data_IF_487343947467
#
_entry.id   IF_487343947467
#
_cell.length_a   1.000
_cell.length_b   1.000
_cell.length_c   1.000
_cell.angle_alpha   90.00
_cell.angle_beta   90.00
_cell.angle_gamma   90.00
#
_symmetry.space_group_name_H-M   'P 1'
#
loop_
_entity.id
_entity.type
_entity.pdbx_description
1 polymer ?
#
# COMPACT_ATOMS: atom_id res chain seq x y z
N UNK A 1 15.90 -10.18 31.62
CA UNK A 1 17.07 -9.62 30.58
C UNK A 1 16.80 -8.49 30.71
N UNK A 2 17.51 -7.12 30.80
CA UNK A 2 17.27 -5.99 30.70
C UNK A 2 17.89 -6.16 29.13
N UNK A 3 16.37 -5.02 28.35
CA UNK A 3 17.16 -5.04 26.92
C UNK A 3 17.72 -3.45 27.03
N UNK A 4 19.21 -3.67 26.82
CA UNK A 4 20.13 -2.91 26.80
C UNK A 4 19.42 -1.41 25.95
N UNK A 5 18.73 -0.75 25.86
CA UNK A 5 18.74 0.54 25.71
C UNK A 5 19.68 1.04 24.12
N UNK A 6 19.70 0.35 23.10
CA UNK A 6 20.47 0.61 21.85
C UNK A 6 20.42 2.69 21.64
N UNK A 7 21.91 3.34 21.73
CA UNK A 7 21.31 4.96 22.12
C UNK A 7 20.96 5.08 20.45
N UNK A 8 19.77 5.38 19.95
CA UNK A 8 19.17 5.47 18.38
C UNK A 8 20.40 7.08 17.99
N UNK A 9 21.18 6.62 17.46
CA UNK A 9 22.14 8.02 17.07
C UNK A 9 21.31 8.79 16.43
N UNK A 10 20.95 10.03 16.45
CA UNK A 10 20.36 10.71 15.46
C UNK A 10 20.42 10.77 13.87
N UNK A 11 19.40 10.78 13.52
CA UNK A 11 19.22 10.74 12.18
C UNK A 11 19.49 11.60 10.99
N UNK A 12 20.91 11.53 10.31
CA UNK A 12 21.19 12.32 9.62
C UNK A 12 21.43 11.74 8.32
N UNK A 13 20.85 12.82 7.24
CA UNK A 13 20.65 12.29 5.58
C UNK A 13 21.72 12.31 4.86
N UNK A 14 22.82 12.93 5.43
CA UNK A 14 24.43 13.34 4.84
C UNK A 14 25.32 12.07 5.74
N UNK A 15 25.02 11.91 6.84
CA UNK A 15 26.18 10.33 7.27
C UNK A 15 25.89 9.34 7.44
N UNK A 16 24.53 9.22 7.86
CA UNK A 16 24.23 7.65 8.11
C UNK A 16 22.83 7.45 7.86
N UNK A 17 22.17 7.74 6.97
CA UNK A 17 20.87 7.61 6.51
C UNK A 17 20.61 8.50 4.80
N UNK A 18 20.86 7.25 4.21
CA UNK A 18 20.54 7.33 2.42
C UNK A 18 19.85 6.81 1.24
N UNK A 19 19.08 7.18 0.44
CA UNK A 19 18.07 7.02 -0.06
C UNK A 19 19.04 5.47 -1.07
N UNK A 20 18.12 4.78 -1.10
CA UNK A 20 17.25 4.38 -1.34
C UNK A 20 16.80 3.48 0.09
N UNK A 21 17.64 2.98 0.74
CA UNK A 21 17.34 2.29 1.94
C UNK A 21 17.32 2.92 3.48
N UNK A 22 17.37 4.25 3.06
CA UNK A 22 16.95 4.68 4.21
C UNK A 22 16.09 6.38 4.11
N UNK A 23 15.40 6.41 5.00
CA UNK A 23 14.53 7.95 5.03
C UNK A 23 14.40 8.83 5.97
N UNK A 24 15.39 9.75 6.49
CA UNK A 24 14.74 10.15 8.06
C UNK A 24 13.20 10.93 8.22
N UNK A 25 12.69 10.45 9.30
CA UNK A 25 11.51 10.97 9.44
C UNK A 25 11.61 12.41 9.20
N UNK A 26 10.41 13.26 8.95
CA UNK A 26 10.34 14.45 8.39
C UNK A 26 9.13 15.12 7.66
N UNK A 27 8.86 16.02 7.64
CA UNK A 27 7.75 16.80 6.39
C UNK A 27 8.28 17.06 5.11
N UNK A 28 9.72 16.92 4.87
CA UNK A 28 10.98 16.95 3.99
C UNK A 28 10.46 15.84 2.59
N UNK A 29 9.98 16.79 1.22
CA UNK A 29 9.98 15.58 0.00
C UNK A 29 11.46 14.90 -0.27
N UNK A 30 11.05 13.65 -0.45
CA UNK A 30 12.58 12.49 -0.58
C UNK A 30 13.23 13.36 -1.77
N UNK A 31 14.39 13.83 -2.03
CA UNK A 31 15.10 14.66 -2.95
C UNK A 31 15.29 15.84 -3.20
N UNK A 32 14.81 16.56 -2.37
CA UNK A 32 13.94 17.76 -2.02
C UNK A 32 13.26 18.77 -3.68
N UNK A 33 12.10 17.40 -3.85
CA UNK A 33 11.46 17.96 -4.78
C UNK A 33 10.33 19.49 -4.09
N UNK A 34 10.11 20.42 -5.48
CA UNK A 34 9.35 20.65 -5.19
C UNK A 34 7.79 21.03 -5.18
N UNK A 35 6.92 21.03 -4.04
CA UNK A 35 5.55 20.52 -3.91
C UNK A 35 4.98 20.62 -5.57
N UNK A 36 4.89 21.02 -6.37
CA UNK A 36 4.52 21.35 -7.56
C UNK A 36 4.76 20.17 -8.89
N UNK A 37 6.14 19.79 -8.76
CA UNK A 37 6.78 18.28 -9.18
C UNK A 37 6.82 17.24 -8.70
N UNK A 38 5.70 16.81 -7.47
CA UNK A 38 5.60 15.68 -6.59
C UNK A 38 4.03 15.06 -6.88
N UNK A 39 4.38 13.46 -7.21
CA UNK A 39 2.79 13.42 -7.43
C UNK A 39 2.19 13.27 -6.23
N UNK A 40 0.62 13.59 -6.22
CA UNK A 40 0.10 13.38 -4.96
C UNK A 40 -0.46 11.60 -5.26
N UNK A 41 -0.03 10.97 -4.29
CA UNK A 41 0.18 9.27 -3.90
C UNK A 41 -1.56 9.37 -3.16
N UNK A 42 -2.51 8.54 -3.55
CA UNK A 42 -3.49 8.54 -2.56
C UNK A 42 -3.60 6.52 -2.56
N UNK A 43 -3.52 6.48 -1.32
CA UNK A 43 -3.18 5.13 -1.00
C UNK A 43 -5.05 4.16 -0.57
N UNK A 44 -5.78 3.87 -0.97
CA UNK A 44 -6.39 3.03 -0.63
C UNK A 44 -6.54 1.77 0.07
N UNK A 45 -6.49 1.70 1.01
CA UNK A 45 -6.80 0.11 2.01
C UNK A 45 -7.68 -0.21 2.16
N UNK A 46 -8.15 -2.04 1.92
CA UNK A 46 -8.88 -2.55 3.05
C UNK A 46 -8.89 -3.39 4.15
N UNK A 47 -8.84 -3.07 5.17
CA UNK A 47 -8.09 -4.35 6.03
C UNK A 47 -9.46 -5.68 6.34
N UNK A 48 -9.18 -6.41 6.88
CA UNK A 48 -9.75 -7.68 7.15
C UNK A 48 -10.11 -8.56 6.24
N UNK A 49 -11.05 -9.47 6.20
CA UNK A 49 -11.05 -10.48 5.44
C UNK A 49 -11.80 -10.18 3.75
N UNK A 50 -11.13 -11.02 2.87
CA UNK A 50 -11.03 -11.50 1.65
C UNK A 50 -12.30 -12.39 1.31
N UNK A 51 -13.37 -12.04 0.93
CA UNK A 51 -14.49 -13.08 0.44
C UNK A 51 -15.90 -12.57 -0.14
N UNK A 52 -16.67 -13.65 -0.13
CA UNK A 52 -18.08 -13.29 -1.03
C UNK A 52 -18.80 -12.33 -0.80
N UNK A 53 -18.58 -11.69 0.12
CA UNK A 53 -19.28 -10.79 0.87
C UNK A 53 -18.84 -9.38 -0.11
N UNK A 54 -17.80 -9.15 -0.02
CA UNK A 54 -17.33 -7.72 -0.31
C UNK A 54 -15.59 -7.76 -1.61
N UNK A 55 -16.02 -9.20 -2.38
CA UNK A 55 -15.07 -9.38 -3.44
C UNK A 55 -16.18 -8.33 -4.22
N UNK A 56 -17.41 -8.53 -4.71
CA UNK A 56 -18.43 -8.26 -5.59
C UNK A 56 -17.98 -6.30 -5.21
N UNK A 57 -17.55 -5.98 -4.47
CA UNK A 57 -17.36 -4.75 -4.27
C UNK A 57 -16.57 -4.23 -4.74
N UNK A 58 -15.23 -5.02 -4.28
CA UNK A 58 -13.93 -4.89 -5.34
C UNK A 58 -13.95 -4.49 -6.53
N UNK A 59 -14.64 -5.72 -6.84
CA UNK A 59 -14.81 -5.56 -8.88
C UNK A 59 -15.21 -4.32 -9.25
N UNK A 60 -16.71 -4.19 -8.10
CA UNK A 60 -17.07 -2.42 -8.83
C UNK A 60 -15.98 -1.53 -8.85
N UNK A 61 -15.65 -1.56 -7.79
CA UNK A 61 -14.37 0.13 -8.06
C UNK A 61 -13.07 -0.35 -8.90
N UNK A 62 -12.54 -1.56 -9.23
CA UNK A 62 -11.61 -1.67 -9.50
C UNK A 62 -11.48 -2.54 -11.56
N UNK A 63 -12.37 -3.45 -11.47
CA UNK A 63 -12.82 -3.79 -13.54
C UNK A 63 -13.81 -2.90 -13.74
N UNK A 64 -13.50 -3.18 -15.02
CA UNK A 64 -14.46 -2.29 -15.96
C UNK A 64 -15.82 -3.46 -15.70
N UNK A 65 -17.35 -2.50 -15.90
CA UNK A 65 -18.68 -3.26 -16.72
C UNK A 65 -19.25 -2.92 -17.51
N UNK A 66 -20.18 -3.36 -18.00
CA UNK A 66 -20.89 -2.20 -18.98
C UNK A 66 -21.43 -0.92 -18.80
N UNK A 67 -21.50 -0.23 -17.69
CA UNK A 67 -21.61 0.66 -16.94
C UNK A 67 -20.68 1.71 -16.63
N UNK A 68 -19.86 1.20 -16.79
CA UNK A 68 -17.93 1.83 -16.02
C UNK A 68 -16.84 1.31 -16.03
N UNK A 69 -16.72 2.04 -17.27
CA UNK A 69 -14.96 2.07 -17.76
C UNK A 69 -13.83 1.75 -16.19
N UNK A 70 -13.05 0.74 -16.52
CA UNK A 70 -11.81 0.62 -15.38
C UNK A 70 -11.20 2.08 -14.63
N UNK A 71 -11.05 2.44 -13.82
CA UNK A 71 -10.49 3.63 -13.59
C UNK A 71 -9.02 3.72 -13.76
N UNK A 72 -8.58 4.98 -14.28
CA UNK A 72 -7.19 4.72 -14.66
C UNK A 72 -6.26 6.16 -13.37
N UNK A 73 -5.17 5.89 -13.62
CA UNK A 73 -4.06 7.10 -13.14
C UNK A 73 -3.77 7.90 -14.64
N UNK A 74 -2.81 9.14 -13.94
CA UNK A 74 -2.54 9.67 -15.22
C UNK A 74 -1.88 9.07 -15.94
N UNK A 75 -1.10 8.02 -15.58
CA UNK A 75 -0.04 7.45 -16.40
C UNK A 75 -0.62 6.17 -17.75
N UNK A 76 -1.96 6.20 -17.44
CA UNK A 76 -2.94 5.47 -18.41
C UNK A 76 -2.91 3.45 -17.75
N UNK A 77 -1.99 3.26 -16.51
CA UNK A 77 -2.62 2.27 -16.02
C UNK A 77 -3.75 2.22 -14.93
N UNK A 78 -4.22 0.77 -14.84
CA UNK A 78 -5.67 0.97 -13.20
C UNK A 78 -5.25 1.13 -12.30
N UNK A 79 -6.00 2.07 -11.48
CA UNK A 79 -5.95 2.17 -10.15
C UNK A 79 -5.66 0.92 -9.07
N UNK A 80 -5.21 1.03 -8.29
CA UNK A 80 -4.07 0.01 -7.32
C UNK A 80 -4.76 0.35 -6.28
N UNK A 81 -4.72 -1.14 -4.83
CA UNK A 81 -5.61 -0.74 -3.50
C UNK A 81 -4.33 -1.85 -3.09
N UNK A 82 -4.36 -1.25 -1.91
CA UNK A 82 -3.57 -2.37 -0.75
C UNK A 82 -4.20 -3.17 -0.01
N UNK A 83 -4.35 -4.65 -0.09
CA UNK A 83 -5.08 -5.21 1.22
C UNK A 83 -4.64 -5.51 1.83
N UNK A 84 -5.16 -5.56 3.46
CA UNK A 84 -4.33 -5.65 4.66
C UNK A 84 -5.16 -7.28 5.16
N UNK A 85 -4.98 -8.48 5.07
CA UNK A 85 -5.48 -9.03 4.59
C UNK A 85 -5.26 -10.36 6.03
N UNK A 86 -6.42 -10.34 7.08
CA UNK A 86 -6.61 -11.63 7.93
C UNK A 86 -7.31 -12.74 7.89
N UNK A 87 -6.52 -13.61 8.88
CA UNK A 87 -6.65 -14.75 8.39
C UNK A 87 -8.02 -15.72 8.62
N UNK A 88 -8.79 -15.01 9.44
CA UNK A 88 -10.18 -15.68 9.59
C UNK A 88 -11.14 -15.15 8.64
N UNK A 89 -11.82 -16.30 7.83
CA UNK A 89 -12.82 -16.19 6.84
C UNK A 89 -12.36 -15.65 5.71
N UNK A 90 -11.33 -15.77 5.30
CA UNK A 90 -10.84 -15.26 4.30
C UNK A 90 -10.65 -16.57 3.43
N UNK A 91 -11.14 -16.05 1.73
CA UNK A 91 -11.10 -17.14 0.82
C UNK A 91 -9.74 -16.27 -0.18
N UNK A 92 -8.73 -17.49 -0.11
CA UNK A 92 -7.22 -17.04 -0.85
C UNK A 92 -7.41 -17.01 -1.95
N UNK A 93 -8.16 -17.78 -2.83
CA UNK A 93 -8.65 -18.02 -3.54
C UNK A 93 -8.39 -16.09 -4.37
N UNK A 94 -9.84 -15.57 -3.77
CA UNK A 94 -9.71 -14.38 -4.03
C UNK A 94 -8.86 -13.50 -3.84
N UNK A 95 -7.46 -13.23 -2.59
CA UNK A 95 -6.89 -12.62 -2.75
C UNK A 95 -5.97 -13.24 -3.85
N UNK A 96 -5.66 -14.56 -4.12
CA UNK A 96 -4.53 -14.22 -5.24
C UNK A 96 -5.03 -13.87 -6.74
N UNK A 97 -6.75 -13.87 -6.97
CA UNK A 97 -6.72 -13.25 -7.82
C UNK A 97 -7.00 -11.58 -7.64
N UNK A 98 -6.45 -10.53 -6.69
CA UNK A 98 -6.41 -9.43 -6.13
C UNK A 98 -5.23 -9.55 -6.76
N UNK A 99 -4.35 -10.20 -6.09
CA UNK A 99 -2.90 -9.99 -6.65
C UNK A 99 -2.12 -10.18 -7.50
N UNK A 100 -2.92 -11.47 -8.78
CA UNK A 100 -3.20 -11.28 -10.06
C UNK A 100 -3.30 -10.04 -10.80
N UNK A 101 -4.27 -9.42 -10.12
CA UNK A 101 -4.80 -8.23 -10.65
C UNK A 101 -4.04 -6.99 -10.48
N UNK A 102 -3.03 -7.03 -9.73
CA UNK A 102 -1.64 -5.99 -9.54
C UNK A 102 -1.72 -5.03 -8.42
N UNK A 103 -2.94 -5.49 -7.51
CA UNK A 103 -2.83 -5.56 -5.82
C UNK A 103 -2.20 -5.93 -4.83
N UNK A 104 -1.83 -4.41 -4.13
CA UNK A 104 -0.76 -5.47 -2.94
C UNK A 104 -1.86 -5.83 -2.17
N UNK A 105 -0.69 -7.07 -0.95
CA UNK A 105 -1.51 -8.26 -0.21
C UNK A 105 -0.73 -7.66 0.90
N UNK A 106 -0.86 -7.46 2.08
CA UNK A 106 -0.09 -7.13 3.08
C UNK A 106 -1.14 -8.05 4.51
N UNK A 107 -0.15 -8.20 5.71
CA UNK A 107 -0.62 -9.16 6.40
C UNK A 107 -1.39 -8.52 7.74
N UNK A 108 -2.66 -8.93 7.94
CA UNK A 108 -3.59 -8.26 9.31
C UNK A 108 -3.63 -9.26 10.11
N UNK A 109 -2.50 -9.68 10.55
CA UNK A 109 -1.98 -10.64 11.88
C UNK A 109 -2.91 -11.81 11.02
N UNK A 110 -3.15 -13.18 11.69
CA UNK A 110 -3.87 -14.50 11.92
C UNK A 110 -5.11 -14.17 12.71
N UNK A 111 -5.19 -13.71 13.63
CA UNK A 111 -5.75 -13.60 15.05
C UNK A 111 -5.68 -12.03 15.77
#
# INVERSE_FOLDING_TARGET
MMQQQQQQHQCDPKLNCKLPKCFCPGIKSPHGLKRKEIPQMILLTFDDAVNDLNFPLYQEIFDSNDRKPIRTNPNGCPIRATFFVSHEWTDYSKVQTLYARGHEIGSHSVT
#
